data_IF_188427357554
#
_entry.id   IF_188427357554
#
_cell.length_a   1.000
_cell.length_b   1.000
_cell.length_c   1.000
_cell.angle_alpha   90.00
_cell.angle_beta   90.00
_cell.angle_gamma   90.00
#
_symmetry.space_group_name_H-M   'P 1'
#
loop_
_entity.id
_entity.type
_entity.pdbx_description
1 polymer ?
#
# COMPACT_ATOMS: atom_id res chain seq x y z
N UNK A 1 -8.64 23.48 18.29
CA UNK A 1 -8.38 22.69 17.01
C UNK A 1 -9.74 21.39 16.92
N UNK A 2 -10.24 21.43 15.85
CA UNK A 2 -11.59 19.72 16.02
C UNK A 2 -10.51 18.76 15.68
N UNK A 3 -11.19 17.88 16.16
CA UNK A 3 -10.55 16.24 16.90
C UNK A 3 -10.84 16.27 14.81
N UNK A 4 -9.82 15.07 14.91
CA UNK A 4 -10.51 13.97 14.21
C UNK A 4 -11.26 13.48 13.88
N UNK A 5 -12.52 13.19 12.53
CA UNK A 5 -13.39 12.06 12.77
C UNK A 5 -13.06 10.78 13.21
N UNK A 6 -13.21 9.96 14.68
CA UNK A 6 -13.56 8.72 14.97
C UNK A 6 -15.00 7.73 14.31
N UNK A 7 -14.37 6.39 14.11
CA UNK A 7 -14.88 5.56 13.56
C UNK A 7 -14.65 4.22 14.61
N UNK A 8 -16.05 3.30 14.64
CA UNK A 8 -16.30 2.24 14.92
C UNK A 8 -15.58 1.16 13.96
N UNK A 9 -14.51 0.73 13.59
CA UNK A 9 -14.14 -0.35 12.34
C UNK A 9 -14.62 -1.51 12.74
N UNK A 10 -14.75 -2.15 13.47
CA UNK A 10 -15.14 -3.56 14.50
C UNK A 10 -15.57 -3.41 15.76
N UNK A 11 -16.18 -4.21 16.68
CA UNK A 11 -16.60 -4.35 18.17
C UNK A 11 -15.21 -4.56 18.64
N UNK A 12 -14.19 -5.50 17.82
CA UNK A 12 -12.82 -5.60 18.65
C UNK A 12 -11.70 -4.66 18.82
N UNK A 13 -11.82 -3.76 17.67
CA UNK A 13 -11.00 -2.30 18.00
C UNK A 13 -11.35 -1.20 19.03
N UNK A 14 -10.58 -0.37 19.38
CA UNK A 14 -11.31 0.70 20.06
C UNK A 14 -11.68 1.83 18.46
N UNK A 15 -12.31 2.60 19.12
CA UNK A 15 -12.37 3.93 17.81
C UNK A 15 -11.73 4.25 17.20
N UNK A 16 -11.31 4.13 15.60
CA UNK A 16 -10.08 4.88 14.97
C UNK A 16 -10.48 6.05 14.30
N UNK A 17 -9.36 6.85 13.93
CA UNK A 17 -8.97 7.79 13.19
C UNK A 17 -10.15 7.53 11.75
N UNK A 18 -11.10 8.40 11.42
CA UNK A 18 -11.46 8.36 9.71
C UNK A 18 -10.41 8.24 8.45
N UNK A 19 -8.92 9.36 8.99
CA UNK A 19 -8.01 9.26 8.23
C UNK A 19 -7.03 8.23 8.71
N UNK A 20 -6.52 7.29 8.24
CA UNK A 20 -5.67 6.28 8.54
C UNK A 20 -3.93 6.19 7.52
N UNK A 21 -3.18 6.23 8.12
CA UNK A 21 -1.73 6.74 7.84
C UNK A 21 -1.27 5.29 7.09
N UNK A 22 -1.32 5.72 5.39
CA UNK A 22 -0.75 4.91 4.57
C UNK A 22 1.01 4.23 5.12
N UNK A 23 1.23 3.55 5.20
CA UNK A 23 2.74 3.84 5.89
C UNK A 23 3.63 2.73 4.22
N UNK A 24 3.19 2.26 3.55
CA UNK A 24 4.19 2.08 2.22
C UNK A 24 4.88 3.30 1.65
N UNK A 25 4.06 4.44 1.47
CA UNK A 25 4.74 5.81 1.20
C UNK A 25 6.02 6.54 1.90
N UNK A 26 6.77 6.35 2.98
CA UNK A 26 7.52 6.85 3.74
C UNK A 26 8.44 5.49 3.81
N UNK A 27 8.26 4.05 3.50
CA UNK A 27 9.08 2.55 3.38
C UNK A 27 9.76 2.92 1.85
N UNK A 28 10.42 1.47 2.11
CA UNK A 28 11.54 1.37 1.08
C UNK A 28 11.11 1.44 -0.30
N UNK A 29 10.16 0.74 -0.34
CA UNK A 29 9.08 0.70 -1.83
C UNK A 29 8.62 2.16 -2.63
N UNK A 30 8.74 3.61 -1.72
CA UNK A 30 8.08 4.38 -2.45
C UNK A 30 9.60 5.77 -2.12
N UNK A 31 9.04 6.07 -0.68
CA UNK A 31 10.03 7.45 -0.68
C UNK A 31 11.37 6.75 -0.30
N UNK A 32 11.36 6.07 0.14
CA UNK A 32 12.75 5.24 0.83
C UNK A 32 13.85 6.16 1.95
N UNK A 33 12.42 6.93 2.83
CA UNK A 33 13.40 7.57 4.42
C UNK A 33 13.83 6.82 5.12
N UNK A 34 14.67 7.34 5.34
CA UNK A 34 15.87 6.77 6.83
C UNK A 34 14.36 6.53 8.06
N UNK A 35 14.72 5.53 8.63
CA UNK A 35 13.43 5.58 9.93
C UNK A 35 13.91 6.27 11.07
N UNK A 36 14.83 6.81 10.88
CA UNK A 36 14.54 8.60 11.95
C UNK A 36 13.99 9.79 11.30
N UNK A 37 13.99 9.72 9.55
CA UNK A 37 13.01 10.42 8.86
C UNK A 37 11.26 10.34 9.12
N UNK A 38 11.33 8.93 9.00
CA UNK A 38 10.05 8.18 8.83
C UNK A 38 9.70 8.55 10.01
N UNK A 39 10.48 8.08 11.24
CA UNK A 39 9.94 7.96 12.31
C UNK A 39 9.35 9.38 13.31
N UNK A 40 9.90 10.75 12.67
CA UNK A 40 9.47 12.02 12.74
C UNK A 40 8.12 12.12 11.81
N UNK A 41 8.17 12.33 11.04
CA UNK A 41 6.75 11.86 10.25
C UNK A 41 5.59 11.31 10.89
N UNK A 42 5.86 10.10 11.17
CA UNK A 42 4.81 9.16 12.15
C UNK A 42 4.66 10.14 13.18
N UNK A 43 5.77 10.16 14.01
CA UNK A 43 5.32 10.67 15.29
C UNK A 43 4.52 11.85 15.05
N UNK A 44 4.61 12.77 14.55
CA UNK A 44 3.73 14.22 14.19
C UNK A 44 2.22 13.63 13.81
N UNK A 45 2.37 12.51 12.67
CA UNK A 45 0.87 12.37 12.39
C UNK A 45 0.11 11.48 13.55
N UNK A 46 0.83 10.86 14.58
CA UNK A 46 -0.06 10.27 15.56
C UNK A 46 -0.72 11.36 16.94
N UNK A 47 0.82 12.30 16.90
CA UNK A 47 0.55 13.51 17.98
C UNK A 47 -0.43 14.46 17.66
N UNK A 48 -1.04 14.60 16.28
CA UNK A 48 -1.95 15.33 15.71
C UNK A 48 -3.12 14.26 15.93
N UNK A 49 -3.38 13.33 15.96
CA UNK A 49 -4.19 12.69 16.19
C UNK A 49 -5.00 11.21 15.40
N UNK A 50 -4.16 11.14 14.31
CA UNK A 50 -4.07 10.31 13.48
C UNK A 50 -3.63 8.86 14.41
N UNK A 51 -4.77 8.26 14.90
CA UNK A 51 -4.56 7.00 15.85
C UNK A 51 -4.49 5.43 15.17
N UNK A 52 -4.21 5.34 13.59
CA UNK A 52 -4.72 4.72 13.05
C UNK A 52 -3.68 4.06 11.87
N UNK A 53 -2.90 3.49 11.56
CA UNK A 53 -1.68 3.05 10.45
C UNK A 53 -2.01 1.71 9.92
N UNK A 54 -1.34 1.56 8.34
CA UNK A 54 -1.87 0.65 8.04
C UNK A 54 -0.48 0.21 7.16
N UNK A 55 0.02 -0.94 7.31
CA UNK A 55 1.36 -1.60 6.67
C UNK A 55 1.44 -3.08 6.22
N UNK A 56 2.65 -3.75 6.26
CA UNK A 56 2.34 -4.72 5.23
C UNK A 56 3.55 -5.41 6.05
N UNK A 57 4.16 -6.71 6.07
CA UNK A 57 4.91 -7.62 6.17
C UNK A 57 6.04 -7.00 4.61
N UNK A 58 5.37 -7.08 3.64
CA UNK A 58 6.08 -6.80 2.66
C UNK A 58 6.51 -5.46 1.91
N UNK A 59 6.11 -4.60 2.85
CA UNK A 59 6.45 -2.81 2.98
C UNK A 59 7.80 -3.06 3.60
N UNK A 60 8.52 -4.08 4.35
CA UNK A 60 9.60 -3.85 5.04
C UNK A 60 9.83 -2.30 6.00
N UNK A 61 9.10 -2.00 6.40
CA UNK A 61 8.60 -0.61 6.56
C UNK A 61 8.86 -0.72 8.40
N UNK A 62 8.62 -1.86 9.17
CA UNK A 62 8.55 -1.58 10.48
C UNK A 62 9.64 -1.51 11.76
N UNK A 63 10.54 -1.17 10.83
CA UNK A 63 11.41 -0.49 11.71
C UNK A 63 11.25 1.60 11.40
N UNK A 64 10.93 2.01 10.32
CA UNK A 64 10.28 3.00 10.42
C UNK A 64 8.75 3.51 11.53
N UNK A 65 7.79 2.35 11.58
CA UNK A 65 7.13 2.80 12.16
C UNK A 65 7.66 2.88 13.80
N UNK A 66 8.33 1.68 14.41
CA UNK A 66 8.65 1.20 15.50
C UNK A 66 9.31 2.84 15.90
N UNK A 67 10.22 3.07 14.94
CA UNK A 67 10.97 5.01 15.52
C UNK A 67 9.85 5.21 15.51
N UNK A 68 8.57 6.27 14.66
CA UNK A 68 7.57 6.98 15.18
C UNK A 68 7.03 6.51 16.32
N UNK A 69 6.79 5.52 16.94
CA UNK A 69 5.79 4.60 17.95
C UNK A 69 7.08 5.43 19.29
N UNK A 70 8.02 5.21 19.23
CA UNK A 70 9.27 6.19 20.22
C UNK A 70 9.26 6.83 20.83
N UNK A 71 8.69 7.79 19.52
CA UNK A 71 8.77 9.35 19.35
C UNK A 71 7.79 9.89 19.77
N UNK A 72 6.26 9.01 19.24
CA UNK A 72 5.25 10.00 19.55
C UNK A 72 4.73 10.04 21.27
N UNK A 73 3.67 10.66 21.74
CA UNK A 73 3.19 10.69 22.72
C UNK A 73 2.32 9.77 23.52
N UNK A 74 1.70 9.19 22.39
CA UNK A 74 0.84 8.10 23.02
C UNK A 74 0.68 6.66 22.20
N UNK A 75 2.04 6.17 22.22
CA UNK A 75 2.20 4.99 21.38
C UNK A 75 1.03 4.10 21.59
N UNK A 76 0.59 4.06 22.67
CA UNK A 76 -0.50 2.88 23.45
C UNK A 76 -2.09 3.28 22.46
N UNK A 77 -1.88 4.15 21.99
CA UNK A 77 -3.45 4.66 21.03
C UNK A 77 -3.33 4.11 19.72
N UNK A 78 -2.36 4.10 19.58
CA UNK A 78 -2.16 3.88 17.96
C UNK A 78 -1.74 2.51 17.36
N UNK A 79 -3.74 2.31 16.69
CA UNK A 79 -3.77 1.17 15.86
C UNK A 79 -3.25 0.41 15.46
N UNK A 80 -2.34 -0.39 15.03
CA UNK A 80 -1.74 -0.84 13.60
C UNK A 80 -2.45 -2.17 13.13
N UNK A 81 -2.51 -2.09 11.90
CA UNK A 81 -3.02 -2.80 10.44
C UNK A 81 -1.85 -3.22 9.95
N UNK A 82 -1.03 -4.57 10.01
CA UNK A 82 -0.60 -5.50 9.07
C UNK A 82 -0.79 -6.57 8.25
N UNK A 83 -0.02 -7.14 7.19
CA UNK A 83 -0.58 -8.04 6.52
C UNK A 83 0.34 -9.45 5.78
N UNK A 84 -0.01 -10.18 5.57
CA UNK A 84 1.38 -11.01 5.16
C UNK A 84 0.39 -12.37 4.11
N UNK A 85 1.39 -12.18 2.84
CA UNK A 85 0.83 -13.25 2.11
C UNK A 85 0.96 -14.37 2.36
N UNK A 86 1.14 -14.93 3.67
CA UNK A 86 1.36 -16.75 3.78
C UNK A 86 0.03 -17.14 3.19
N UNK A 87 0.35 -18.37 3.57
CA UNK A 87 -1.40 -19.48 2.71
C UNK A 87 -0.82 -20.48 3.94
N UNK A 88 0.08 -20.66 4.82
CA UNK A 88 -0.05 -21.87 5.56
C UNK A 88 0.08 -21.46 7.05
N UNK A 89 -0.15 -22.48 8.10
CA UNK A 89 0.48 -22.00 9.76
C UNK A 89 1.53 -21.59 9.65
N UNK A 90 2.79 -21.95 9.49
CA UNK A 90 3.97 -21.57 9.68
C UNK A 90 3.79 -19.94 9.51
N UNK A 91 3.73 -19.89 7.62
CA UNK A 91 3.98 -18.74 7.44
C UNK A 91 3.03 -17.58 8.24
N UNK A 92 2.02 -17.72 8.67
CA UNK A 92 0.87 -17.09 9.22
C UNK A 92 1.71 -16.70 10.93
N UNK A 93 2.29 -17.48 11.24
CA UNK A 93 2.71 -17.25 12.79
C UNK A 93 3.89 -16.73 12.85
N UNK A 94 5.01 -17.29 12.10
CA UNK A 94 6.01 -16.22 11.49
C UNK A 94 6.05 -14.59 11.46
N UNK A 95 5.01 -14.45 10.08
CA UNK A 95 4.69 -13.12 10.11
C UNK A 95 3.83 -12.14 10.96
N UNK A 96 3.08 -12.84 11.79
CA UNK A 96 2.62 -12.19 13.37
C UNK A 96 3.77 -12.26 14.33
N UNK A 97 4.44 -12.73 14.92
CA UNK A 97 5.64 -12.83 15.40
C UNK A 97 6.64 -12.08 14.46
N UNK A 98 7.13 -12.16 13.89
CA UNK A 98 7.89 -10.59 12.88
C UNK A 98 7.60 -8.99 13.39
N UNK A 99 6.34 -9.23 12.84
CA UNK A 99 5.58 -7.82 13.24
C UNK A 99 5.65 -7.23 14.33
N UNK A 100 4.86 -8.05 15.26
CA UNK A 100 5.16 -8.22 17.24
C UNK A 100 6.88 -7.86 17.36
N UNK A 101 7.81 -8.27 16.95
CA UNK A 101 9.10 -8.61 17.16
C UNK A 101 9.79 -7.04 17.25
N UNK A 102 9.33 -6.60 15.10
CA UNK A 102 9.83 -5.64 14.78
C UNK A 102 9.02 -4.41 15.27
N UNK A 103 8.02 -4.33 15.28
CA UNK A 103 7.31 -2.94 15.87
C UNK A 103 7.27 -2.64 17.16
N UNK A 104 7.74 -3.67 18.10
CA UNK A 104 7.93 -3.67 19.80
C UNK A 104 6.40 -3.88 20.44
N UNK A 105 5.56 -4.53 19.92
CA UNK A 105 4.47 -4.94 20.19
C UNK A 105 4.08 -5.59 20.86
N UNK A 106 3.63 -6.42 21.68
CA UNK A 106 2.77 -7.98 22.15
C UNK A 106 1.43 -8.35 21.53
N UNK A 107 0.59 -6.98 21.00
CA UNK A 107 -0.72 -7.50 20.37
C UNK A 107 -0.29 -6.59 18.83
N UNK A 108 -0.62 -7.06 17.91
CA UNK A 108 -1.25 -6.26 16.75
C UNK A 108 -3.13 -6.30 16.85
N UNK A 109 -3.13 -4.96 16.82
CA UNK A 109 -4.59 -4.82 16.55
C UNK A 109 -5.53 -5.20 14.89
N UNK A 110 -4.96 -5.32 14.03
CA UNK A 110 -5.18 -5.80 13.25
C UNK A 110 -4.48 -6.82 12.12
N UNK A 111 -4.31 -7.73 11.57
CA UNK A 111 -3.21 -8.22 11.05
C UNK A 111 -4.66 -9.05 9.66
N UNK A 112 -4.04 -9.36 8.75
CA UNK A 112 -5.41 -9.54 7.57
C UNK A 112 -3.93 -10.12 5.98
N UNK A 113 -4.74 -11.50 5.62
CA UNK A 113 -4.51 -11.77 4.54
C UNK A 113 -4.28 -10.35 3.17
N UNK A 114 -3.01 -10.75 2.65
CA UNK A 114 -2.85 -9.63 1.78
C UNK A 114 -3.41 -10.25 0.19
N UNK A 115 -3.43 -9.12 -0.42
CA UNK A 115 -4.21 -8.74 -1.66
C UNK A 115 -5.03 -10.44 -2.29
N UNK A 116 -6.39 -10.60 -1.21
CA UNK A 116 -6.88 -11.86 -1.86
C UNK A 116 -7.73 -11.50 -3.00
N UNK A 117 -7.57 -12.47 -3.83
CA UNK A 117 -8.35 -11.87 -5.36
C UNK A 117 -9.82 -12.59 -5.75
N UNK A 118 -10.03 -14.05 -4.96
CA UNK A 118 -11.48 -14.47 -5.02
C UNK A 118 -11.59 -15.07 -4.35
N UNK A 119 -12.85 -16.12 -3.68
CA UNK A 119 -13.21 -17.18 -3.15
C UNK A 119 -12.13 -18.46 -3.23
N UNK A 120 -11.54 -18.72 -4.09
CA UNK A 120 -10.51 -19.53 -4.81
C UNK A 120 -9.11 -18.92 -3.56
N UNK A 121 -9.01 -18.00 -3.87
CA UNK A 121 -7.68 -18.03 -2.98
C UNK A 121 -8.03 -17.63 -1.77
N UNK A 122 -8.80 -16.90 -0.75
CA UNK A 122 -9.30 -17.36 0.24
C UNK A 122 -9.06 -18.73 0.82
N UNK A 123 -10.11 -19.89 0.09
CA UNK A 123 -10.16 -20.99 0.33
C UNK A 123 -8.18 -21.38 0.16
N UNK A 124 -7.14 -21.16 -0.60
CA UNK A 124 -6.00 -21.85 -0.59
C UNK A 124 -5.07 -21.26 0.53
N UNK A 125 -5.69 -19.99 1.22
CA UNK A 125 -4.83 -19.53 2.14
C UNK A 125 -5.95 -20.01 3.55
N UNK A 126 -6.97 -21.08 3.63
CA UNK A 126 -7.77 -21.48 4.48
C UNK A 126 -6.86 -21.98 5.82
N UNK A 127 -5.86 -22.76 5.93
CA UNK A 127 -4.83 -22.65 6.87
C UNK A 127 -4.18 -21.36 7.72
N UNK A 128 -3.39 -20.32 7.07
CA UNK A 128 -3.50 -19.35 7.45
C UNK A 128 -4.70 -18.46 7.67
N UNK A 129 -5.89 -18.18 7.32
CA UNK A 129 -7.30 -18.04 7.84
C UNK A 129 -7.15 -18.02 9.53
N UNK A 130 -7.43 -19.57 8.93
CA UNK A 130 -7.40 -20.36 10.61
C UNK A 130 -6.24 -20.03 11.45
N UNK A 131 -5.12 -20.16 11.08
CA UNK A 131 -4.20 -19.64 12.11
C UNK A 131 -4.45 -17.83 12.52
N UNK A 132 -4.73 -16.88 11.99
CA UNK A 132 -4.88 -15.99 12.19
C UNK A 132 -6.25 -15.53 12.99
N UNK A 133 -7.40 -16.15 13.08
CA UNK A 133 -8.33 -16.63 14.00
C UNK A 133 -7.90 -17.26 15.84
N UNK A 134 -7.07 -18.36 15.31
CA UNK A 134 -6.52 -18.80 16.63
C UNK A 134 -5.60 -18.00 17.37
N UNK A 135 -4.91 -17.16 16.51
CA UNK A 135 -4.25 -16.37 17.22
C UNK A 135 -5.14 -14.91 18.47
N UNK A 136 -6.35 -14.52 17.16
CA UNK A 136 -7.04 -13.59 17.96
C UNK A 136 -7.71 -14.33 18.86
N UNK A 137 -8.58 -15.37 18.78
CA UNK A 137 -8.49 -16.00 20.21
C UNK A 137 -7.67 -16.02 21.62
N UNK A 138 -6.78 -16.18 21.02
CA UNK A 138 -5.39 -16.32 22.26
C UNK A 138 -5.22 -14.67 22.82
N UNK A 139 -5.64 -13.84 22.14
CA UNK A 139 -5.27 -12.54 22.32
C UNK A 139 -4.10 -11.45 21.91
N UNK A 140 -3.47 -12.91 20.59
CA UNK A 140 -2.02 -12.47 20.09
C UNK A 140 -2.42 -11.25 18.63
N UNK A 141 -3.60 -11.19 18.55
CA UNK A 141 -4.29 -10.26 17.46
C UNK A 141 -5.39 -10.12 18.18
N UNK A 142 -5.81 -8.74 17.67
CA UNK A 142 -7.19 -8.15 18.31
C UNK A 142 -8.63 -8.47 16.99
N UNK A 143 -8.06 -8.56 15.55
CA UNK A 143 -8.94 -8.80 14.77
C UNK A 143 -8.46 -8.88 13.38
N UNK A 144 -9.32 -9.74 12.51
CA UNK A 144 -8.70 -10.48 11.63
C UNK A 144 -9.25 -9.95 10.15
N UNK A 145 -9.03 -10.02 8.75
CA UNK A 145 -9.14 -9.28 8.09
C UNK A 145 -8.71 -9.71 6.20
N UNK A 146 -8.82 -9.11 5.44
CA UNK A 146 -7.58 -9.58 4.30
C UNK A 146 -7.88 -7.77 3.99
N UNK A 147 -6.98 -7.71 2.51
CA UNK A 147 -6.84 -6.18 1.61
C UNK A 147 -7.31 -7.26 0.28
N UNK A 148 -7.21 -6.50 -0.72
CA UNK A 148 -8.22 -6.73 -1.84
C UNK A 148 -7.94 -6.00 -2.94
N UNK A 149 -7.71 -5.86 -4.44
CA UNK A 149 -7.95 -4.57 -5.51
C UNK A 149 -9.24 -5.52 -6.16
N UNK A 150 -10.06 -6.71 -5.77
CA UNK A 150 -10.73 -7.60 -6.82
C UNK A 150 -12.69 -7.51 -5.85
N UNK A 151 -13.29 -7.17 -6.96
CA UNK A 151 -14.97 -7.59 -6.30
C UNK A 151 -15.12 -9.05 -6.09
N UNK A 152 -14.34 -9.49 -6.48
CA UNK A 152 -14.78 -11.36 -6.76
C UNK A 152 -14.16 -11.58 -5.41
N UNK A 153 -13.01 -11.32 -4.32
CA UNK A 153 -12.68 -11.42 -3.02
C UNK A 153 -13.52 -10.86 -2.29
N UNK A 154 -14.10 -9.56 -2.43
CA UNK A 154 -15.05 -9.32 -1.42
C UNK A 154 -16.72 -10.23 -1.83
N UNK A 155 -16.67 -10.46 -2.81
CA UNK A 155 -18.09 -11.96 -2.68
C UNK A 155 -17.42 -13.41 -2.63
N UNK A 156 -16.27 -13.29 -1.99
CA UNK A 156 -15.62 -14.44 -1.09
C UNK A 156 -16.21 -14.72 -0.25
N UNK A 157 -15.51 -13.17 0.57
CA UNK A 157 -15.89 -13.09 2.23
C UNK A 157 -17.63 -13.02 2.68
N UNK A 158 -18.35 -12.70 1.43
CA UNK A 158 -19.36 -13.11 1.83
C UNK A 158 -20.28 -14.16 2.27
N UNK A 159 -19.72 -14.89 0.89
CA UNK A 159 -19.65 -16.57 0.65
C UNK A 159 -19.12 -17.49 2.20
N UNK A 160 -18.06 -16.67 2.77
CA UNK A 160 -17.09 -17.54 3.85
C UNK A 160 -18.01 -17.32 4.92
N UNK A 161 -18.73 -15.97 5.04
CA UNK A 161 -19.66 -16.14 6.42
C UNK A 161 -20.81 -16.69 6.20
N UNK A 162 -21.64 -17.32 5.07
CA UNK A 162 -22.51 -17.74 4.73
C UNK A 162 -21.99 -19.58 5.30
N UNK A 163 -20.77 -19.79 5.15
CA UNK A 163 -19.81 -21.05 5.67
C UNK A 163 -19.67 -20.86 7.28
N UNK A 164 -20.15 -19.76 7.96
CA UNK A 164 -19.78 -19.49 9.52
C UNK A 164 -18.50 -18.97 9.44
N UNK A 165 -17.59 -18.75 8.58
CA UNK A 165 -16.08 -18.19 8.43
C UNK A 165 -16.56 -16.10 8.64
N UNK A 166 -16.72 -15.33 9.56
CA UNK A 166 -16.75 -14.48 9.32
C UNK A 166 -15.63 -13.52 9.80
N UNK A 167 -14.85 -12.98 8.98
CA UNK A 167 -14.14 -11.50 8.65
C UNK A 167 -14.53 -10.42 9.58
N UNK A 168 -13.70 -10.03 10.87
CA UNK A 168 -13.46 -8.26 11.24
C UNK A 168 -13.86 -7.57 10.10
N UNK A 169 -12.75 -7.28 9.02
CA UNK A 169 -12.29 -6.33 8.75
C UNK A 169 -11.68 -6.61 6.85
N UNK A 170 -12.49 -5.87 5.85
CA UNK A 170 -11.94 -5.78 4.82
C UNK A 170 -11.42 -4.45 4.00
N UNK A 171 -10.03 -4.22 3.72
CA UNK A 171 -9.47 -3.52 3.83
C UNK A 171 -9.45 -3.26 1.71
N UNK A 172 -9.98 -2.97 1.16
CA UNK A 172 -10.37 -2.88 -0.66
C UNK A 172 -10.04 -1.82 -1.26
N UNK A 173 -9.22 -2.14 -2.45
CA UNK A 173 -8.72 -0.97 -3.03
C UNK A 173 -10.27 -0.12 -3.41
N UNK A 174 -11.05 0.98 -3.54
CA UNK A 174 -11.48 1.80 -3.68
C UNK A 174 -11.27 3.58 -4.09
N UNK A 175 -11.69 3.90 -5.22
CA UNK A 175 -11.62 5.26 -5.84
C UNK A 175 -12.66 5.54 -6.78
N UNK A 176 -12.93 6.95 -6.81
CA UNK A 176 -13.76 7.39 -8.05
C UNK A 176 -13.19 6.74 -9.71
N UNK A 177 -12.10 7.05 -10.27
CA UNK A 177 -12.15 6.55 -11.32
C UNK A 177 -11.96 4.61 -11.51
N UNK A 178 -12.00 4.05 -10.56
CA UNK A 178 -11.75 2.58 -10.73
C UNK A 178 -10.52 2.14 -10.94
N UNK A 179 -9.45 2.65 -10.79
CA UNK A 179 -8.01 2.60 -10.76
C UNK A 179 -7.65 1.84 -10.02
N UNK A 180 -7.37 0.45 -10.75
CA UNK A 180 -6.47 -0.32 -9.96
C UNK A 180 -7.86 -1.58 -9.49
N UNK A 181 -8.71 -1.42 -9.65
CA UNK A 181 -9.99 -2.07 -9.51
C UNK A 181 -9.69 -3.12 -10.28
N UNK A 182 -9.20 -4.82 -10.23
CA UNK A 182 -8.91 -5.34 -11.11
C UNK A 182 -9.87 -6.46 -11.49
N UNK A 183 -11.65 -6.29 -11.19
CA UNK A 183 -12.49 -6.92 -11.62
C UNK A 183 -13.52 -6.13 -11.46
N UNK A 184 -13.94 -5.93 -12.53
CA UNK A 184 -15.40 -4.41 -12.29
C UNK A 184 -15.11 -3.37 -12.45
N UNK A 185 -16.22 -2.10 -11.62
CA UNK A 185 -16.87 -1.19 -11.85
C UNK A 185 -16.21 -0.07 -10.36
N UNK A 186 -16.14 0.45 -10.37
CA UNK A 186 -16.24 1.45 -8.78
C UNK A 186 -17.77 1.37 -8.35
N UNK A 187 -19.24 1.00 -9.33
CA UNK A 187 -20.11 1.11 -8.63
C UNK A 187 -20.36 -0.71 -8.56
N UNK A 188 -19.51 -1.81 -8.69
CA UNK A 188 -19.46 -3.04 -8.50
C UNK A 188 -18.95 -3.37 -7.62
N UNK A 189 -17.55 -2.66 -7.15
CA UNK A 189 -17.06 -2.83 -6.04
C UNK A 189 -18.47 -1.91 -4.53
N UNK A 190 -18.89 -1.03 -4.72
CA UNK A 190 -19.45 -0.12 -3.78
C UNK A 190 -20.56 -1.13 -3.74
N UNK A 191 -21.05 -1.76 -4.56
CA UNK A 191 -22.61 -2.92 -4.04
C UNK A 191 -22.21 -3.64 -3.15
N UNK A 192 -21.25 -4.25 -3.74
CA UNK A 192 -21.13 -5.58 -2.59
C UNK A 192 -20.06 -5.16 -1.76
N UNK A 193 -19.39 -4.37 -1.47
CA UNK A 193 -18.72 -3.37 0.03
C UNK A 193 -20.19 -3.05 0.60
N UNK A 194 -21.05 -2.40 -0.16
CA UNK A 194 -22.82 -2.58 0.89
C UNK A 194 -22.95 -3.38 1.52
N UNK A 195 -23.49 -4.55 1.08
CA UNK A 195 -23.73 -5.92 1.29
C UNK A 195 -22.65 -6.59 2.23
N UNK A 196 -21.24 -6.21 2.31
CA UNK A 196 -20.48 -6.80 3.10
C UNK A 196 -20.50 -5.96 4.40
N UNK A 197 -20.73 -4.31 4.55
CA UNK A 197 -20.68 -3.55 5.47
C UNK A 197 -22.30 -3.84 6.30
N UNK A 198 -22.99 -4.59 5.58
CA UNK A 198 -24.92 -4.74 6.13
C UNK A 198 -24.33 -5.85 7.02
N UNK A 199 -23.59 -6.53 7.07
CA UNK A 199 -23.33 -7.73 7.87
C UNK A 199 -22.34 -7.65 9.18
N UNK A 200 -21.89 -6.23 9.49
CA UNK A 200 -20.88 -5.78 10.37
C UNK A 200 -19.39 -5.90 10.35
N UNK A 201 -19.13 -6.32 8.96
CA UNK A 201 -17.66 -6.31 8.80
C UNK A 201 -17.32 -4.71 9.07
N UNK A 202 -15.96 -4.10 9.11
CA UNK A 202 -15.50 -3.10 8.81
C UNK A 202 -14.72 -3.03 7.66
N UNK A 203 -14.83 -1.59 7.20
CA UNK A 203 -13.96 -1.59 5.61
C UNK A 203 -13.57 -0.09 5.84
N UNK A 204 -12.27 -0.14 5.71
CA UNK A 204 -11.63 1.04 5.46
C UNK A 204 -10.57 0.98 3.92
N UNK A 205 -10.98 2.03 3.22
CA UNK A 205 -10.03 1.87 1.95
C UNK A 205 -9.00 2.16 1.59
N UNK A 206 -8.59 1.76 0.30
CA UNK A 206 -6.81 2.25 0.27
C UNK A 206 -7.13 2.76 -1.09
N UNK A 207 -6.43 3.69 -1.50
CA UNK A 207 -6.12 4.33 -2.75
C UNK A 207 -7.13 5.20 -3.45
N UNK A 208 -7.42 5.77 -1.99
CA UNK A 208 -8.70 6.55 -3.11
C UNK A 208 -8.06 7.79 -3.88
N UNK A 209 -6.71 8.17 -4.11
CA UNK A 209 -6.19 9.28 -4.68
C UNK A 209 -5.86 8.41 -5.79
N UNK A 210 -6.06 7.21 -6.18
CA UNK A 210 -5.72 6.07 -7.35
C UNK A 210 -4.21 6.00 -7.64
N UNK A 211 -3.69 5.53 -6.64
CA UNK A 211 -1.89 6.27 -6.65
C UNK A 211 -1.16 7.74 -7.38
N UNK A 212 -2.31 8.70 -6.73
CA UNK A 212 -1.53 9.67 -7.53
C UNK A 212 -2.54 10.33 -8.80
N UNK A 213 -3.17 9.08 -9.41
CA UNK A 213 -3.71 9.60 -10.63
C UNK A 213 -5.02 10.87 -10.62
N UNK A 214 -5.51 10.65 -9.17
CA UNK A 214 -6.68 11.90 -8.96
C UNK A 214 -5.73 13.04 -8.11
N UNK A 215 -4.82 13.27 -8.51
CA UNK A 215 -4.39 13.97 -7.26
C UNK A 215 -4.73 15.22 -7.85
N UNK A 216 -4.70 15.90 -8.70
CA UNK A 216 -5.52 17.62 -9.36
C UNK A 216 -6.69 17.50 -8.38
N UNK A 217 -7.36 16.82 -8.43
CA UNK A 217 -8.99 17.01 -7.75
C UNK A 217 -8.66 16.00 -6.71
N UNK A 218 -7.79 15.88 -5.61
CA UNK A 218 -7.30 15.02 -4.62
C UNK A 218 -9.00 15.35 -3.71
N UNK A 219 -9.57 16.65 -3.55
CA UNK A 219 -10.71 17.08 -3.16
C UNK A 219 -11.95 16.07 -3.35
N UNK A 220 -12.54 16.17 -4.27
CA UNK A 220 -13.14 15.39 -4.71
C UNK A 220 -13.37 13.79 -4.89
N UNK A 221 -11.85 13.51 -5.12
CA UNK A 221 -11.83 12.27 -5.01
C UNK A 221 -11.71 11.60 -3.79
N UNK A 222 -11.16 12.21 -2.75
CA UNK A 222 -11.59 11.79 -0.89
C UNK A 222 -13.03 11.95 -0.98
N UNK A 223 -13.52 12.65 -1.06
CA UNK A 223 -15.32 13.14 -0.86
C UNK A 223 -15.94 12.06 -1.45
N UNK A 224 -15.66 11.53 -2.89
CA UNK A 224 -16.21 10.50 -3.46
C UNK A 224 -16.23 9.18 -2.41
N UNK A 225 -15.02 8.67 -1.58
CA UNK A 225 -15.01 7.68 -1.03
C UNK A 225 -15.37 8.09 0.18
N UNK A 226 -14.83 9.11 0.90
CA UNK A 226 -15.66 9.37 2.62
C UNK A 226 -17.60 9.55 2.11
N UNK A 227 -17.92 9.77 1.58
CA UNK A 227 -19.51 9.56 1.09
C UNK A 227 -20.09 8.62 1.32
N UNK A 228 -19.50 7.33 0.71
CA UNK A 228 -19.66 5.78 0.75
C UNK A 228 -20.34 5.60 2.13
N UNK A 229 -21.42 4.68 2.48
CA UNK A 229 -22.08 4.54 3.68
C UNK A 229 -20.88 3.43 4.42
N UNK A 230 -20.53 2.77 3.79
CA UNK A 230 -19.84 1.61 4.41
C UNK A 230 -18.70 1.91 4.16
N UNK A 231 -17.93 3.09 4.33
CA UNK A 231 -16.43 3.57 4.52
C UNK A 231 -16.39 4.40 5.70
N UNK A 232 -15.71 3.10 6.89
CA UNK A 232 -15.35 3.34 7.73
C UNK A 232 -14.29 4.54 7.66
N UNK A 233 -13.01 4.02 7.70
CA UNK A 233 -12.15 5.00 7.32
C UNK A 233 -11.29 4.49 5.81
N UNK A 234 -9.71 5.54 5.89
CA UNK A 234 -9.55 5.73 4.50
C UNK A 234 -8.15 5.72 4.40
N UNK A 235 -7.16 4.57 4.63
CA UNK A 235 -5.98 4.92 4.09
C UNK A 235 -5.25 5.83 3.19
N UNK A 236 -4.70 7.21 3.51
CA UNK A 236 -3.59 7.88 2.96
C UNK A 236 -2.43 7.88 2.87
N UNK A 237 -1.55 7.72 2.16
CA UNK A 237 -0.45 7.85 2.13
C UNK A 237 0.98 9.30 2.07
N UNK A 238 1.40 9.44 3.03
CA UNK A 238 2.09 10.97 3.05
C UNK A 238 3.51 11.25 3.72
N UNK A 239 3.80 11.52 3.59
CA UNK A 239 5.33 11.89 3.65
C UNK A 239 6.13 12.75 4.39
N UNK A 240 5.22 13.79 4.39
CA UNK A 240 5.95 15.40 5.36
C UNK A 240 4.50 15.57 5.82
N UNK A 241 5.12 16.56 7.01
CA UNK A 241 4.09 17.52 8.09
C UNK A 241 3.10 17.92 7.17
N UNK A 242 3.64 18.36 6.07
CA UNK A 242 2.64 19.53 5.57
C UNK A 242 1.21 19.16 4.68
N UNK A 243 1.61 17.29 3.91
CA UNK A 243 0.95 16.14 3.86
C UNK A 243 -0.23 15.92 4.46
N UNK A 244 0.65 15.85 5.95
CA UNK A 244 -0.49 15.17 7.32
C UNK A 244 -1.29 16.10 7.64
N UNK A 245 -0.72 17.96 7.51
CA UNK A 245 -1.60 18.45 8.24
C UNK A 245 -2.86 19.43 7.41
N UNK A 246 -3.02 18.90 5.68
CA UNK A 246 -3.36 19.26 4.32
C UNK A 246 -4.59 18.23 4.65
N UNK A 247 -3.88 17.29 4.88
CA UNK A 247 -5.24 15.94 4.73
C UNK A 247 -6.42 15.62 6.23
N UNK A 248 -5.12 16.32 7.43
CA UNK A 248 -5.97 16.40 8.81
C UNK A 248 -6.82 17.63 8.36
N UNK A 249 -7.16 18.89 7.67
CA UNK A 249 -7.83 19.36 7.32
C UNK A 249 -9.04 18.91 6.94
N UNK A 250 -8.39 18.13 5.79
CA UNK A 250 -9.49 18.06 4.49
C UNK A 250 -10.78 16.83 5.62
N UNK A 251 -9.89 16.10 6.15
CA UNK A 251 -11.02 15.02 6.60
C UNK A 251 -11.87 15.25 8.20
N UNK A 252 -11.62 16.74 8.75
CA UNK A 252 -12.17 17.86 9.70
C UNK A 252 -13.31 18.56 9.08
N UNK A 253 -12.65 19.04 8.21
CA UNK A 253 -13.71 20.28 7.57
C UNK A 253 -14.42 20.35 6.26
N UNK A 254 -13.85 18.80 5.07
CA UNK A 254 -14.31 18.32 4.18
C UNK A 254 -13.82 19.45 2.91
N UNK A 255 -12.34 20.36 3.09
CA UNK A 255 -12.00 21.14 2.36
C UNK A 255 -10.11 21.17 2.86
N UNK A 256 -9.21 21.13 1.33
CA UNK A 256 -8.16 21.50 1.96
C UNK A 256 -7.82 22.78 1.92
N UNK A 257 -6.84 23.45 2.94
CA UNK A 257 -6.76 25.01 3.27
C UNK A 257 -6.16 25.24 1.82
N UNK A 258 -6.38 26.57 1.68
CA UNK A 258 -6.33 27.92 0.79
C UNK A 258 -4.45 27.62 0.30
N UNK A 259 -4.04 27.84 1.35
CA UNK A 259 -2.81 27.71 0.91
C UNK A 259 -1.47 26.00 1.44
N UNK A 260 -2.23 25.26 1.04
CA UNK A 260 -1.70 23.69 0.79
C UNK A 260 -1.43 24.02 -0.19
N UNK A 261 0.50 23.75 -0.24
CA UNK A 261 1.35 23.85 -1.07
C UNK A 261 0.88 22.89 -2.49
N UNK A 262 0.79 23.78 -3.48
CA UNK A 262 -0.19 22.69 -5.09
C UNK A 262 0.43 21.49 -4.71
N UNK A 263 -0.25 20.46 -4.43
CA UNK A 263 -0.36 19.14 -4.38
C UNK A 263 0.56 18.82 -6.15
N UNK A 264 -0.35 19.41 -6.96
CA UNK A 264 0.07 19.95 -8.55
C UNK A 264 1.70 19.63 -8.56
N UNK A 265 2.20 20.05 -7.89
CA UNK A 265 3.91 19.92 -8.13
C UNK A 265 4.63 18.47 -7.81
N UNK A 266 4.07 17.75 -6.70
CA UNK A 266 4.55 16.32 -6.50
C UNK A 266 3.68 15.50 -7.96
N UNK A 267 4.65 15.44 -8.79
CA UNK A 267 4.27 14.11 -9.94
C UNK A 267 5.20 12.88 -9.81
N UNK A 268 3.90 11.98 -8.43
CA UNK A 268 5.40 10.89 -8.42
C UNK A 268 5.22 9.90 -9.58
N UNK A 269 6.55 9.28 -9.47
CA UNK A 269 6.34 8.86 -11.23
C UNK A 269 6.74 7.23 -11.03
N UNK A 270 6.85 6.64 -11.33
CA UNK A 270 7.12 5.43 -11.62
C UNK A 270 9.13 5.14 -12.49
N UNK A 271 9.97 5.68 -12.42
CA UNK A 271 11.49 5.55 -13.35
C UNK A 271 11.65 4.41 -13.16
N UNK A 272 12.78 4.05 -14.71
CA UNK A 272 13.32 3.26 -14.86
C UNK A 272 14.72 3.66 -15.59
N UNK A 273 15.41 3.26 -14.69
CA UNK A 273 16.74 3.22 -14.91
C UNK A 273 17.59 2.92 -15.99
N UNK A 274 18.33 3.57 -16.75
CA UNK A 274 19.25 3.32 -18.20
C UNK A 274 19.47 2.33 -18.10
N UNK A 275 20.77 1.25 -17.01
CA UNK A 275 21.28 0.18 -17.09
C UNK A 275 20.56 -1.22 -16.17
N UNK A 276 18.91 -0.67 -16.87
CA UNK A 276 17.81 -1.93 -16.62
C UNK A 276 18.23 -2.99 -17.65
N UNK A 277 18.29 -4.53 -17.14
CA UNK A 277 18.67 -5.57 -17.59
C UNK A 277 18.16 -6.25 -18.87
N UNK A 278 16.11 -5.46 -18.75
CA UNK A 278 14.71 -6.16 -19.58
C UNK A 278 14.92 -7.75 -18.78
N UNK A 279 14.88 -7.93 -17.54
CA UNK A 279 15.61 -9.51 -16.92
C UNK A 279 13.95 -9.60 -16.73
N UNK A 280 12.74 -8.63 -16.82
CA UNK A 280 11.15 -8.90 -17.05
C UNK A 280 10.70 -9.04 -15.38
N UNK A 281 11.06 -9.61 -14.11
CA UNK A 281 11.07 -9.67 -13.25
C UNK A 281 10.08 -8.80 -12.75
N UNK A 282 9.90 -7.47 -12.73
CA UNK A 282 8.82 -6.39 -12.87
C UNK A 282 7.67 -6.71 -13.01
N UNK A 283 7.89 -6.73 -14.81
CA UNK A 283 6.28 -7.08 -15.76
C UNK A 283 5.78 -8.44 -14.97
N UNK A 284 6.49 -9.44 -14.56
CA UNK A 284 5.65 -10.72 -13.83
C UNK A 284 5.23 -10.22 -12.01
N UNK A 285 5.72 -8.97 -12.22
CA UNK A 285 5.78 -9.06 -10.38
C UNK A 285 4.34 -7.88 -10.82
N UNK A 286 4.01 -7.10 -11.58
CA UNK A 286 3.14 -6.07 -12.18
C UNK A 286 0.79 -6.52 -12.25
N UNK A 287 0.46 -6.38 -10.76
CA UNK A 287 -0.79 -6.77 -10.96
C UNK A 287 -1.41 -6.26 -12.00
N UNK A 288 -1.20 -4.94 -11.99
CA UNK A 288 -1.95 -3.98 -12.90
C UNK A 288 -1.59 -3.97 -14.28
N UNK A 289 -0.29 -4.89 -15.02
CA UNK A 289 -0.21 -4.60 -16.31
C UNK A 289 0.62 -3.53 -17.29
N UNK A 290 1.12 -2.65 -16.03
CA UNK A 290 1.35 -1.57 -16.27
C UNK A 290 3.00 -1.44 -16.98
N UNK A 291 3.36 -2.85 -16.37
CA UNK A 291 5.02 -2.77 -17.32
C UNK A 291 5.19 -3.95 -18.26
N UNK A 292 5.67 -3.53 -19.23
CA UNK A 292 5.84 -3.97 -20.49
C UNK A 292 7.36 -4.46 -20.76
N UNK A 293 8.14 -5.29 -21.17
CA UNK A 293 9.15 -5.43 -22.02
C UNK A 293 9.35 -4.90 -23.23
N UNK A 294 10.40 -3.84 -23.91
CA UNK A 294 10.34 -3.20 -25.00
C UNK A 294 11.66 -3.19 -25.42
N UNK A 295 12.15 -2.65 -26.66
CA UNK A 295 13.53 -2.43 -27.28
C UNK A 295 13.61 -1.63 -26.82
N UNK A 296 14.75 -1.00 -26.49
CA UNK A 296 15.71 0.72 -26.67
C UNK A 296 16.14 0.37 -27.58
N UNK A 297 15.89 2.02 -28.30
CA UNK A 297 16.68 2.43 -29.67
C UNK A 297 17.68 3.24 -29.35
N UNK A 298 17.85 3.64 -28.16
CA UNK A 298 18.82 4.96 -27.15
C UNK A 298 20.53 3.66 -27.51
N UNK A 299 21.47 4.88 -27.84
CA UNK A 299 22.25 4.22 -28.12
C UNK A 299 23.23 4.99 -26.36
N UNK A 300 23.05 4.12 -26.18
CA UNK A 300 23.42 3.82 -24.49
C UNK A 300 25.47 3.97 -24.64
N UNK A 301 26.50 4.81 -24.87
CA UNK A 301 27.57 4.72 -24.18
C UNK A 301 27.54 4.35 -22.93
N UNK A 302 27.10 2.98 -22.42
CA UNK A 302 27.55 2.90 -21.00
C UNK A 302 28.66 2.94 -20.44
N UNK A 303 29.17 4.34 -19.76
CA UNK A 303 29.95 4.88 -19.48
C UNK A 303 30.82 3.91 -18.33
N UNK A 304 30.20 2.88 -17.97
CA UNK A 304 30.57 1.92 -17.04
C UNK A 304 31.03 0.34 -17.73
N UNK A 305 31.07 0.31 -19.13
CA UNK A 305 31.27 -0.80 -19.76
C UNK A 305 33.21 -0.19 -20.11
N UNK A 306 33.95 -0.95 -18.86
CA UNK A 306 34.83 -0.72 -19.29
C UNK A 306 35.85 -2.01 -20.24
N UNK A 307 34.87 -2.97 -21.00
CA UNK A 307 35.13 -3.62 -21.65
C UNK A 307 35.39 -3.06 -23.12
N UNK A 308 34.45 -2.05 -22.98
CA UNK A 308 34.25 -1.24 -24.79
C UNK A 308 35.37 -0.25 -24.76
N UNK A 309 35.70 0.59 -23.27
CA UNK A 309 36.66 1.17 -23.01
C UNK A 309 37.96 1.26 -22.93
N UNK A 310 38.09 -0.22 -22.53
CA UNK A 310 39.94 -0.91 -22.81
C UNK A 310 39.89 -1.39 -24.56
N UNK A 311 38.91 -1.85 -24.90
CA UNK A 311 38.80 -2.14 -26.72
C UNK A 311 39.54 -1.28 -27.28
N UNK A 312 38.69 -0.02 -27.19
CA UNK A 312 39.01 1.37 -27.81
C UNK A 312 39.89 1.70 -27.64
N UNK A 313 40.88 1.55 -26.31
CA UNK A 313 42.12 2.77 -26.39
C UNK A 313 42.84 1.49 -26.64
N UNK A 314 42.67 0.22 -27.57
CA UNK A 314 43.89 -0.56 -27.85
C UNK A 314 43.78 -0.63 -29.49
N UNK A 315 42.69 0.29 -29.86
CA UNK A 315 42.26 0.42 -31.53
C UNK A 315 41.42 -1.14 -32.03
N UNK A 316 40.89 -1.55 -31.41
CA UNK A 316 40.43 -3.07 -31.62
C UNK A 316 39.26 -2.91 -32.49
N UNK A 317 38.39 -2.02 -31.92
CA UNK A 317 36.84 -1.70 -32.29
C UNK A 317 36.72 -0.63 -32.90
N UNK A 318 36.37 -0.85 -34.19
CA UNK A 318 35.34 0.00 -35.32
C UNK A 318 33.87 0.61 -33.83
N UNK A 319 33.66 1.34 -34.40
CA UNK A 319 32.18 2.39 -33.47
C UNK A 319 31.06 1.00 -33.74
N UNK A 320 30.88 0.07 -32.97
CA UNK A 320 29.52 -0.68 -33.19
C UNK A 320 28.11 -0.35 -34.11
N UNK A 321 27.59 -0.98 -34.54
CA UNK A 321 26.17 -0.46 -34.99
C UNK A 321 25.63 -0.54 -33.43
N UNK A 322 24.58 0.05 -33.43
CA UNK A 322 23.72 0.33 -31.84
C UNK A 322 22.79 -0.93 -31.96
N UNK A 323 23.26 -1.56 -30.25
CA UNK A 323 23.07 -2.83 -29.87
C UNK A 323 21.28 -2.46 -29.15
N UNK A 324 20.82 -3.02 -30.15
CA UNK A 324 19.15 -3.06 -29.44
C UNK A 324 18.93 -4.06 -28.38
N UNK A 325 18.81 -3.14 -27.13
CA UNK A 325 18.48 -3.88 -25.77
C UNK A 325 17.30 -4.04 -25.06
N UNK A 326 17.01 -5.27 -24.90
CA UNK A 326 15.34 -4.91 -24.20
C UNK A 326 15.82 -4.18 -23.00
N UNK A 327 14.38 -3.57 -22.46
CA UNK A 327 14.08 -2.80 -21.11
C UNK A 327 12.75 -2.96 -20.79
N UNK A 328 12.68 -2.67 -19.19
CA UNK A 328 11.02 -2.19 -18.87
C UNK A 328 10.46 -1.02 -19.27
N UNK A 329 9.50 -1.04 -19.60
CA UNK A 329 8.67 0.29 -19.83
C UNK A 329 7.32 0.21 -18.98
N UNK A 330 7.06 1.36 -18.64
CA UNK A 330 5.50 1.80 -17.90
C UNK A 330 4.99 2.51 -18.66
N UNK A 331 3.77 1.54 -18.21
CA UNK A 331 2.15 2.76 -18.80
C UNK A 331 1.95 3.53 -17.65
N UNK A 332 1.90 4.58 -17.84
CA UNK A 332 1.84 5.62 -16.76
C UNK A 332 0.26 5.78 -16.28
N UNK A 333 -0.84 5.35 -17.19
CA UNK A 333 -2.08 5.42 -16.98
C UNK A 333 -2.55 4.28 -16.23
N UNK A 334 -1.84 3.01 -15.97
CA UNK A 334 -2.21 1.77 -15.30
C UNK A 334 -1.60 1.55 -14.15
N UNK A 335 -0.22 2.43 -14.28
CA UNK A 335 1.09 2.54 -12.79
C UNK A 335 0.08 3.02 -11.65
N UNK A 336 -0.36 2.29 -10.47
CA UNK A 336 -0.69 3.01 -9.32
C UNK A 336 0.44 2.91 -8.07
N UNK A 337 1.43 3.28 -8.62
CA UNK A 337 2.38 3.31 -7.79
C UNK A 337 2.54 2.80 -6.71
N UNK A 338 2.41 1.37 -6.40
CA UNK A 338 2.58 0.81 -5.61
C UNK A 338 3.87 0.36 -4.83
N UNK A 339 5.02 0.50 -5.86
CA UNK A 339 6.84 -0.24 -5.65
C UNK A 339 6.85 -1.20 -5.57
N UNK A 340 5.87 -2.52 -5.59
CA UNK A 340 6.08 -4.10 -5.41
C UNK A 340 7.30 -4.19 -6.68
N UNK A 341 7.45 -3.45 -7.68
CA UNK A 341 8.25 -3.72 -8.66
C UNK A 341 9.32 -3.52 -8.65
N UNK A 342 9.92 -2.43 -7.65
CA UNK A 342 11.06 -1.88 -7.15
C UNK A 342 12.02 -2.45 -6.51
N UNK A 343 11.14 -3.62 -5.38
CA UNK A 343 11.52 -4.61 -4.31
C UNK A 343 12.33 -6.26 -5.56
N UNK A 344 11.59 -6.52 -6.25
CA UNK A 344 12.22 -7.52 -7.47
C UNK A 344 13.40 -7.20 -8.48
N UNK A 345 13.77 -6.03 -8.56
CA UNK A 345 14.44 -5.36 -9.27
C UNK A 345 15.83 -5.73 -9.03
N UNK A 346 16.82 -6.87 -9.61
CA UNK A 346 17.84 -7.55 -9.10
C UNK A 346 18.73 -6.19 -9.03
N UNK A 347 18.88 -5.22 -10.04
CA UNK A 347 20.04 -3.98 -10.06
C UNK A 347 19.62 -2.74 -10.20
N UNK A 348 18.02 -2.65 -8.82
CA UNK A 348 17.59 -1.46 -8.95
C UNK A 348 17.45 -0.52 -9.64
N UNK A 349 16.73 -0.74 -10.75
CA UNK A 349 16.97 -0.07 -11.94
C UNK A 349 15.64 0.56 -11.78
N UNK A 350 14.75 -0.01 -10.74
CA UNK A 350 13.27 0.76 -11.03
C UNK A 350 12.83 1.41 -9.67
N UNK A 351 12.87 3.10 -9.38
CA UNK A 351 12.50 3.71 -8.49
C UNK A 351 10.88 4.40 -8.55
N UNK A 352 10.42 4.86 -7.38
CA UNK A 352 9.06 5.96 -7.28
C UNK A 352 9.72 7.03 -6.36
N UNK A 353 9.57 8.26 -7.36
CA UNK A 353 9.71 9.61 -6.60
C UNK A 353 8.41 10.36 -7.70
#
# INVERSE_FOLDING_TARGET
MSELPGRILTKRLPPVSRLAFGSLTVGPLQADLTPERAGEVLSYAFDRGINFLDTAQYYRNYAHIRAGLQKCRRPEDVMISSKTYAYDRAGALEAVDEARLALDRDVIDLFMLHEQESIHTLRGHREALDTLFALREKGVIRAVGISTHHTAAVEGVLQLAEEGVVLDVVHPLFNKAGIGIADGTPADMAAVLTRLHDTGCGIFGMKALAGGHLFQNAGEALAYVLEQPFMDAVAVGMQDEAEIDANIAFFTTGAFPANTRSLEKIRRRLHIEEYCEGCGRCVRRCQQGALVLTESKEETENPYDFGAAFAASEGIVSAGEPVSRTVAAVDPDKCVLCGYCTAVCPVFALKVY
#
